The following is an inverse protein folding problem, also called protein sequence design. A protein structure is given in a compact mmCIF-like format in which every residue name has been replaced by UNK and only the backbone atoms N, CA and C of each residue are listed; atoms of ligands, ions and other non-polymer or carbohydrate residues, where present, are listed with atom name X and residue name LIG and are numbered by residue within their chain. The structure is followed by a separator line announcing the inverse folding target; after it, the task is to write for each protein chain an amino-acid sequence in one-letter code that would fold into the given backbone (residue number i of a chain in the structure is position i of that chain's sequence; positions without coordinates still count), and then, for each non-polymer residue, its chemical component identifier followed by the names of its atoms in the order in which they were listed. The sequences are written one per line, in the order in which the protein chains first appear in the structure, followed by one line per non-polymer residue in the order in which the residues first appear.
data_IF_671152813096
#
_entry.id   IF_671152813096
#
_cell.length_a   1.000
_cell.length_b   1.000
_cell.length_c   1.000
_cell.angle_alpha   90.00
_cell.angle_beta   90.00
_cell.angle_gamma   90.00
#
_symmetry.space_group_name_H-M   'P 1'
#
loop_
_entity.id
_entity.type
_entity.pdbx_description
1 polymer ?
#
# COMPACT_ATOMS: atom_id res chain seq x y z
N UNK A 1 -26.15 32.14 22.45
CA UNK A 1 -24.66 32.26 21.56
C UNK A 1 -23.77 31.27 21.16
N UNK A 2 -24.14 31.20 20.03
CA UNK A 2 -23.53 29.52 19.29
C UNK A 2 -22.19 29.49 19.14
N UNK A 3 -21.34 28.64 19.96
CA UNK A 3 -20.03 28.53 19.43
C UNK A 3 -20.02 27.76 18.31
N UNK A 4 -19.39 28.03 17.39
CA UNK A 4 -18.62 28.05 16.57
C UNK A 4 -17.58 26.46 16.80
N UNK A 5 -17.82 25.95 16.38
CA UNK A 5 -16.72 24.74 16.63
C UNK A 5 -15.62 25.30 15.46
N UNK A 6 -14.38 25.69 16.07
CA UNK A 6 -13.16 25.56 15.05
C UNK A 6 -13.06 23.92 15.00
N UNK A 7 -13.49 23.41 13.89
CA UNK A 7 -13.07 22.26 12.99
C UNK A 7 -11.14 22.59 12.57
N UNK A 8 -10.30 21.86 13.51
CA UNK A 8 -9.47 21.64 13.24
C UNK A 8 -8.76 21.08 12.08
N UNK A 9 -7.62 21.97 11.31
CA UNK A 9 -7.67 21.26 10.13
C UNK A 9 -7.05 20.00 10.02
N UNK A 10 -7.76 19.05 9.33
CA UNK A 10 -7.62 17.64 9.28
C UNK A 10 -5.99 17.55 9.55
N UNK A 11 -5.33 16.62 10.20
CA UNK A 11 -3.62 16.35 10.52
C UNK A 11 -2.93 16.42 9.22
N UNK A 12 -2.24 16.32 8.77
CA UNK A 12 -1.29 16.29 7.16
C UNK A 12 -1.01 14.82 6.90
N UNK A 13 -1.01 14.26 7.98
CA UNK A 13 -0.93 12.59 8.75
C UNK A 13 -2.02 12.16 7.58
N UNK A 14 -3.23 12.18 8.75
CA UNK A 14 -4.80 12.05 8.32
C UNK A 14 -5.46 12.51 6.65
N UNK A 15 -4.70 13.37 5.78
CA UNK A 15 -5.06 13.94 4.83
C UNK A 15 -3.82 13.01 3.79
N UNK A 16 -3.53 12.92 4.24
CA UNK A 16 -2.28 11.89 3.10
C UNK A 16 -2.79 10.38 3.54
N UNK A 17 -3.28 10.11 4.62
CA UNK A 17 -3.67 9.01 4.45
C UNK A 17 -5.25 8.98 3.60
N UNK A 18 -6.29 9.89 3.78
CA UNK A 18 -7.36 10.39 2.69
C UNK A 18 -6.70 9.80 1.38
N UNK A 19 -6.01 10.74 1.06
CA UNK A 19 -5.68 10.83 -0.83
C UNK A 19 -5.01 9.49 -0.89
N UNK A 20 -4.25 9.29 0.09
CA UNK A 20 -4.09 7.41 -0.42
C UNK A 20 -5.06 6.45 -0.50
N UNK A 21 -5.79 6.86 0.77
CA UNK A 21 -6.73 5.52 0.25
C UNK A 21 -7.84 5.68 -1.05
N UNK A 22 -8.06 7.33 -1.16
CA UNK A 22 -8.71 7.23 -2.81
C UNK A 22 -7.71 6.95 -3.91
N UNK A 23 -6.59 7.58 -3.48
CA UNK A 23 -5.77 6.85 -4.93
C UNK A 23 -5.47 5.44 -5.09
N UNK A 24 -5.60 4.81 -3.88
CA UNK A 24 -6.26 3.11 -4.37
C UNK A 24 -6.97 3.10 -4.29
N UNK A 25 -8.38 3.73 -4.19
CA UNK A 25 -9.64 3.26 -4.66
C UNK A 25 -9.75 3.59 -6.20
N UNK A 26 -9.06 4.59 -7.25
CA UNK A 26 -9.37 5.10 -8.25
C UNK A 26 -8.18 4.51 -9.34
N UNK A 27 -6.65 4.46 -8.90
CA UNK A 27 -5.63 3.72 -9.50
C UNK A 27 -5.74 2.50 -9.58
N UNK A 28 -6.23 1.47 -9.01
CA UNK A 28 -5.93 0.07 -9.11
C UNK A 28 -5.31 -0.53 -9.21
N UNK A 29 -3.86 0.07 -9.77
CA UNK A 29 -2.34 -0.57 -10.06
C UNK A 29 -1.53 -0.43 -8.65
N UNK A 30 -1.16 -1.21 -7.51
CA UNK A 30 -0.36 -1.14 -6.81
C UNK A 30 1.21 -1.53 -7.78
N UNK A 31 1.85 -1.41 -7.23
CA UNK A 31 3.70 -1.83 -7.13
C UNK A 31 4.17 -2.15 -5.83
N UNK A 32 4.70 -3.14 -6.33
CA UNK A 32 6.07 -4.19 -5.33
C UNK A 32 7.43 -4.06 -5.95
N UNK A 33 8.16 -4.70 -5.87
CA UNK A 33 9.70 -5.30 -6.19
C UNK A 33 9.50 -6.52 -6.33
N UNK A 34 9.83 -6.91 -7.27
CA UNK A 34 10.15 -8.42 -7.75
C UNK A 34 11.73 -8.74 -8.36
N UNK A 35 12.44 -9.82 -7.99
CA UNK A 35 13.45 -10.50 -7.86
C UNK A 35 13.05 -11.47 -9.06
N UNK A 36 13.39 -11.20 -10.27
CA UNK A 36 13.45 -12.16 -11.61
C UNK A 36 13.97 -13.61 -11.05
N UNK A 37 15.02 -13.39 -10.53
CA UNK A 37 16.33 -14.79 -10.33
C UNK A 37 15.81 -15.76 -9.27
N UNK A 38 15.44 -15.08 -8.23
CA UNK A 38 14.94 -16.01 -7.24
C UNK A 38 13.32 -16.25 -7.49
N UNK A 39 12.56 -15.63 -8.51
CA UNK A 39 10.82 -15.20 -8.61
C UNK A 39 10.32 -15.12 -7.40
N UNK A 40 10.39 -13.85 -6.81
CA UNK A 40 10.22 -13.56 -5.75
C UNK A 40 9.70 -12.11 -5.68
N UNK A 41 8.86 -11.82 -4.44
CA UNK A 41 8.20 -10.08 -4.13
C UNK A 41 9.67 -10.05 -2.91
N UNK A 42 9.97 -8.72 -2.79
CA UNK A 42 10.58 -8.30 -1.96
C UNK A 42 9.90 -8.38 -0.67
N UNK A 43 10.71 -8.73 0.66
CA UNK A 43 9.74 -8.42 1.90
C UNK A 43 11.04 -7.86 2.68
N UNK A 44 10.76 -7.56 3.43
CA UNK A 44 12.04 -6.83 4.52
C UNK A 44 11.17 -6.69 6.05
N UNK A 45 12.27 -7.18 7.27
CA UNK A 45 11.57 -7.07 8.16
C UNK A 45 12.01 -5.45 9.19
N UNK A 46 10.96 -5.43 9.99
CA UNK A 46 10.70 -4.20 10.75
C UNK A 46 10.10 -4.25 11.92
N UNK A 47 11.75 -4.24 12.91
CA UNK A 47 11.57 -5.01 14.11
C UNK A 47 10.85 -6.56 14.03
N UNK A 48 9.80 -6.82 15.04
CA UNK A 48 9.57 -8.18 14.85
C UNK A 48 8.64 -8.57 13.95
N UNK A 49 8.12 -7.59 13.33
CA UNK A 49 7.23 -7.86 11.53
C UNK A 49 7.65 -7.52 10.83
N UNK A 50 7.36 -9.04 9.89
CA UNK A 50 7.79 -8.78 8.42
C UNK A 50 6.39 -8.34 7.72
N UNK A 51 7.09 -6.98 6.76
CA UNK A 51 6.69 -6.01 5.76
C UNK A 51 6.93 -6.31 4.45
N UNK A 52 5.47 -6.45 3.83
CA UNK A 52 5.64 -5.96 2.27
C UNK A 52 5.42 -4.68 2.04
N UNK A 53 6.26 -4.07 1.51
CA UNK A 53 6.75 -2.68 0.79
C UNK A 53 5.97 -2.76 -0.24
N UNK A 54 4.93 -1.70 -0.75
CA UNK A 54 4.20 -1.39 -1.72
C UNK A 54 4.17 0.09 -2.52
N UNK A 55 3.91 0.42 -3.45
CA UNK A 55 3.71 2.36 -3.86
C UNK A 55 2.55 2.16 -4.47
N UNK A 56 2.27 3.63 -5.09
CA UNK A 56 0.94 4.05 -5.75
C UNK A 56 1.86 4.43 -7.10
N UNK A 57 2.95 4.19 -6.76
CA UNK A 57 3.15 5.01 -8.45
C UNK A 57 4.66 3.78 -8.71
N UNK A 58 5.26 3.82 -9.92
CA UNK A 58 5.75 2.58 -10.54
C UNK A 58 7.60 3.46 -10.05
N UNK A 59 7.52 5.20 -10.03
CA UNK A 59 9.24 5.55 -10.48
C UNK A 59 9.37 5.71 -8.39
N UNK A 60 8.34 5.50 -7.76
CA UNK A 60 8.94 5.50 -6.17
C UNK A 60 9.40 4.39 -5.92
N UNK A 61 8.70 3.55 -6.36
CA UNK A 61 9.36 2.21 -6.32
C UNK A 61 10.53 1.38 -7.14
N UNK A 62 11.21 2.51 -8.27
CA UNK A 62 12.54 2.24 -9.01
C UNK A 62 13.11 3.05 -8.09
N UNK A 63 12.80 4.08 -7.61
CA UNK A 63 13.88 4.80 -6.86
C UNK A 63 14.64 4.42 -5.63
N UNK A 64 13.19 3.60 -4.92
CA UNK A 64 13.63 2.89 -3.67
C UNK A 64 14.56 1.85 -3.81
N UNK A 65 13.86 1.02 -4.72
CA UNK A 65 14.94 -0.15 -4.95
C UNK A 65 16.65 0.04 -5.72
N UNK A 66 16.64 1.24 -6.43
CA UNK A 66 18.37 1.94 -6.52
C UNK A 66 19.15 1.93 -5.61
N UNK A 67 18.27 2.38 -3.94
CA UNK A 67 18.81 3.06 -3.32
C UNK A 67 19.21 1.83 -1.81
N UNK A 68 17.87 0.64 -2.44
CA UNK A 68 17.73 -0.04 -1.15
C UNK A 68 18.04 -1.64 -1.42
N UNK A 69 17.61 -1.95 -3.00
CA UNK A 69 17.46 -3.66 -3.16
C UNK A 69 17.68 -3.46 -4.59
N UNK A 70 18.96 -3.23 -4.98
CA UNK A 70 19.51 -3.24 -6.58
C UNK A 70 19.28 -3.97 -7.43
N UNK A 71 18.57 -5.25 -6.59
CA UNK A 71 18.68 -6.57 -7.77
C UNK A 71 17.11 -7.04 -8.06
N UNK A 72 16.01 -5.84 -7.59
CA UNK A 72 14.72 -5.81 -7.72
C UNK A 72 14.11 -4.50 -8.55
N UNK A 73 13.33 -5.46 -9.33
CA UNK A 73 12.39 -4.58 -10.57
C UNK A 73 11.24 -3.88 -9.92
N UNK A 74 10.59 -2.45 -10.48
CA UNK A 74 9.41 -2.36 -10.55
C UNK A 74 8.15 -3.70 -10.77
N UNK A 75 7.54 -3.67 -10.17
CA UNK A 75 6.81 -4.84 -11.11
C UNK A 75 4.91 -4.35 -9.99
N UNK A 76 4.20 -4.12 -11.41
CA UNK A 76 2.56 -3.60 -11.48
C UNK A 76 2.03 -5.14 -10.55
N UNK A 77 1.20 -4.93 -9.80
CA UNK A 77 0.25 -6.03 -9.49
C UNK A 77 -1.14 -5.65 -9.42
N UNK A 78 -1.84 -6.32 -10.52
CA UNK A 78 -3.23 -5.68 -10.88
C UNK A 78 -3.87 -6.16 -9.71
N UNK A 79 -5.27 -5.93 -9.60
CA UNK A 79 -6.38 -5.68 -8.31
C UNK A 79 -6.75 -7.59 -8.28
N UNK A 80 -6.53 -7.79 -9.06
CA UNK A 80 -6.85 -9.64 -9.65
C UNK A 80 -5.80 -10.17 -8.84
N UNK A 81 -4.52 -10.21 -9.17
CA UNK A 81 -3.46 -10.96 -8.71
C UNK A 81 -3.31 -10.22 -6.88
N UNK A 82 -3.57 -9.11 -6.49
CA UNK A 82 -3.52 -8.38 -5.26
C UNK A 82 -4.80 -9.50 -4.67
N UNK A 83 -5.72 -9.80 -5.49
CA UNK A 83 -6.78 -10.48 -4.15
C UNK A 83 -7.05 -12.03 -3.83
N UNK A 84 -6.62 -12.32 -5.62
CA UNK A 84 -6.64 -13.73 -5.26
C UNK A 84 -5.34 -14.68 -4.85
N UNK A 85 -3.62 -13.51 -4.96
CA UNK A 85 -2.90 -14.72 -5.10
C UNK A 85 -2.08 -13.53 -3.66
N UNK A 86 -2.10 -12.59 -3.51
CA UNK A 86 -0.74 -11.95 -2.72
C UNK A 86 -1.65 -11.99 -1.53
N UNK A 87 -2.52 -11.29 -1.27
CA UNK A 87 -3.67 -11.04 -0.15
C UNK A 87 -3.48 -12.47 1.11
N UNK A 88 -3.85 -13.49 0.29
CA UNK A 88 -3.91 -14.92 0.81
C UNK A 88 -2.26 -14.95 1.67
N UNK A 89 -1.50 -14.88 0.77
CA UNK A 89 -0.07 -15.45 0.23
C UNK A 89 0.52 -14.00 1.93
N UNK A 90 0.33 -12.93 1.89
CA UNK A 90 0.56 -12.15 3.12
C UNK A 90 0.33 -12.64 4.45
N UNK A 91 -1.53 -12.67 4.38
CA UNK A 91 -2.08 -12.89 5.53
C UNK A 91 -1.27 -14.90 5.97
N UNK A 92 -1.33 -15.36 5.09
CA UNK A 92 -0.83 -17.00 5.57
C UNK A 92 0.80 -16.57 6.21
N UNK A 93 1.21 -15.51 5.80
CA UNK A 93 3.00 -15.49 6.02
C UNK A 93 3.15 -14.58 7.29
N UNK A 94 1.91 -13.75 7.77
CA UNK A 94 1.75 -12.92 9.07
C UNK A 94 2.56 -11.72 8.63
N UNK A 95 2.84 -11.54 7.19
CA UNK A 95 3.25 -9.85 6.63
C UNK A 95 2.48 -9.00 6.37
N UNK A 96 3.04 -8.02 7.12
CA UNK A 96 1.86 -6.73 6.73
C UNK A 96 2.35 -5.97 5.61
N UNK A 97 1.47 -5.75 4.62
CA UNK A 97 1.68 -5.15 3.54
C UNK A 97 1.62 -3.38 4.22
N UNK A 98 3.03 -2.72 3.69
CA UNK A 98 3.39 -1.24 4.20
C UNK A 98 3.60 -0.13 2.60
N UNK A 99 3.04 0.60 2.93
CA UNK A 99 2.67 1.74 1.33
C UNK A 99 4.03 2.78 2.05
N UNK A 100 4.66 2.38 0.74
CA UNK A 100 5.92 3.42 1.23
C UNK A 100 6.17 4.75 0.32
N UNK A 101 5.71 5.81 1.11
CA UNK A 101 5.89 7.19 0.36
C UNK A 101 7.42 8.19 0.68
N UNK A 102 8.42 8.36 -0.17
CA UNK A 102 9.71 8.63 0.60
C UNK A 102 9.83 7.80 1.61
N UNK A 103 10.49 8.31 2.92
CA UNK A 103 10.93 7.70 4.44
C UNK A 103 9.79 7.45 5.16
N UNK A 104 8.36 7.68 4.76
CA UNK A 104 7.43 7.30 5.31
C UNK A 104 6.45 6.05 4.58
N UNK A 105 6.50 5.40 5.98
CA UNK A 105 5.78 3.91 5.96
C UNK A 105 4.44 3.94 6.70
N UNK A 106 3.40 3.54 5.70
CA UNK A 106 1.67 3.27 6.20
C UNK A 106 1.18 1.70 6.48
N UNK A 107 2.04 1.19 7.35
CA UNK A 107 1.18 -0.21 7.88
C UNK A 107 -0.27 -0.01 7.97
N UNK A 108 -0.89 -1.50 6.85
CA UNK A 108 -2.18 -2.08 6.40
C UNK A 108 -2.89 -3.19 7.01
N UNK A 109 -3.78 -3.51 7.51
CA UNK A 109 -3.97 -5.16 7.74
C UNK A 109 -3.79 -6.18 6.36
N UNK A 110 -4.17 -6.99 6.03
CA UNK A 110 -5.01 -7.14 5.13
C UNK A 110 -6.40 -7.32 4.85
N UNK A 111 -6.91 -7.21 6.22
CA UNK A 111 -8.08 -6.68 6.10
C UNK A 111 -8.67 -5.47 5.87
N UNK A 112 -7.88 -4.40 5.81
CA UNK A 112 -7.89 -3.20 5.18
C UNK A 112 -7.72 -3.08 4.11
N UNK A 113 -6.73 -3.71 3.32
CA UNK A 113 -6.56 -3.72 1.85
C UNK A 113 -7.33 -4.28 1.46
N UNK A 114 -8.05 -5.30 1.80
CA UNK A 114 -9.74 -6.38 1.41
C UNK A 114 -10.65 -4.67 1.48
N UNK A 115 -10.68 -4.19 2.22
CA UNK A 115 -11.76 -3.44 2.38
C UNK A 115 -11.31 -2.10 1.63
N UNK A 116 -10.41 -1.64 1.33
CA UNK A 116 -10.41 -0.64 0.36
C UNK A 116 -10.20 -0.71 -1.07
N UNK A 117 -9.72 -1.70 -1.11
CA UNK A 117 -9.42 -2.57 -2.92
C UNK A 117 -10.51 -2.93 -3.09
N UNK A 118 -11.13 -4.02 -2.69
CA UNK A 118 -12.10 -4.63 -3.26
C UNK A 118 -13.49 -4.79 -3.04
N UNK A 119 -14.37 -3.57 -2.31
CA UNK A 119 -15.16 -3.70 -1.40
C UNK A 119 -16.37 -2.86 -2.72
N UNK A 120 -17.14 -3.77 -3.33
CA UNK A 120 -17.64 -3.05 -4.54
C UNK A 120 -18.93 -1.91 -4.27
N UNK A 121 -19.02 -2.07 -2.61
CA UNK A 121 -20.38 -1.14 -2.07
C UNK A 121 -19.68 0.53 -2.18
N UNK A 122 -18.38 0.54 -2.47
CA UNK A 122 -17.58 2.28 -2.61
C UNK A 122 -18.07 2.84 -4.21
N UNK A 123 -18.18 1.99 -4.97
CA UNK A 123 -18.41 2.48 -6.68
C UNK A 123 -19.82 2.80 -6.88
N UNK A 124 -20.93 2.31 -6.32
CA UNK A 124 -22.40 2.75 -6.43
C UNK A 124 -22.54 3.95 -5.91
N UNK A 125 -23.25 4.68 -7.48
CA UNK A 125 -23.81 5.90 -6.86
C UNK A 125 -25.19 5.79 -6.03
N UNK A 126 -25.00 6.15 -5.25
CA UNK A 126 -26.25 6.64 -4.41
C UNK A 126 -27.67 7.13 -5.51
#
# INVERSE_FOLDING_TARGET
MYKILKLQPISNHLYLKINILRGMMYCGILWGLYNAEQQGWAMTSDHDDYVFPFWLNGLHAHQYAQLHWPNYIPKKITPQDFQSALLPTLSRLKVTPALCNGTKRMKLSTSQMRHFFFNDRILAPA
#
